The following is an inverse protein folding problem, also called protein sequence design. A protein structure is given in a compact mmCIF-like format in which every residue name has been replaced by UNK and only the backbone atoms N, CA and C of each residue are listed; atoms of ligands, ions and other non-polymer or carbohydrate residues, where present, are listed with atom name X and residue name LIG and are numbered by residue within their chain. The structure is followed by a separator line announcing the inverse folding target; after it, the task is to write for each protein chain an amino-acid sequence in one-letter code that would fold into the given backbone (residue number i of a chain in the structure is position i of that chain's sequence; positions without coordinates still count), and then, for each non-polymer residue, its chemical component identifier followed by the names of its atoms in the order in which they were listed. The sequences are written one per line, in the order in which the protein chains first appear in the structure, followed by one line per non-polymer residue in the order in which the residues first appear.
data_IF_269751711420
#
_entry.id   IF_269751711420
#
_cell.length_a   1.000
_cell.length_b   1.000
_cell.length_c   1.000
_cell.angle_alpha   90.00
_cell.angle_beta   90.00
_cell.angle_gamma   90.00
#
_symmetry.space_group_name_H-M   'P 1'
#
loop_
_entity.id
_entity.type
_entity.pdbx_description
1 polymer ?
#
# COMPACT_ATOMS: atom_id res chain seq x y z
N UNK A 1 -23.89 -16.54 -14.21
CA UNK A 1 -22.46 -16.34 -13.34
C UNK A 1 -21.26 -16.23 -13.40
N UNK A 2 -21.15 -14.39 -13.54
CA UNK A 2 -20.25 -13.69 -13.75
C UNK A 2 -19.61 -13.35 -12.58
N UNK A 3 -18.53 -14.63 -12.97
CA UNK A 3 -17.31 -14.25 -11.44
C UNK A 3 -16.70 -12.89 -11.23
N UNK A 4 -16.19 -12.31 -10.08
CA UNK A 4 -15.72 -11.22 -10.23
C UNK A 4 -14.41 -11.86 -10.81
N UNK A 5 -14.33 -11.32 -12.14
CA UNK A 5 -12.72 -12.04 -13.00
C UNK A 5 -12.04 -10.63 -12.48
N UNK A 6 -11.80 -9.83 -12.02
CA UNK A 6 -10.71 -8.75 -11.48
C UNK A 6 -10.16 -9.82 -10.08
N UNK A 7 -11.00 -9.38 -9.26
CA UNK A 7 -10.50 -9.91 -7.82
C UNK A 7 -9.70 -11.51 -7.98
N UNK A 8 -10.40 -12.35 -8.54
CA UNK A 8 -9.18 -13.07 -9.31
C UNK A 8 -7.99 -13.42 -9.75
N UNK A 9 -8.33 -12.09 -10.69
CA UNK A 9 -6.67 -12.00 -11.71
C UNK A 9 -5.89 -11.39 -10.80
N UNK A 10 -6.64 -10.39 -10.08
CA UNK A 10 -5.86 -9.51 -8.81
C UNK A 10 -5.16 -10.69 -7.90
N UNK A 11 -6.00 -11.56 -7.07
CA UNK A 11 -5.33 -12.69 -6.38
C UNK A 11 -4.50 -13.38 -6.71
N UNK A 12 -4.79 -13.83 -8.42
CA UNK A 12 -3.70 -14.91 -8.90
C UNK A 12 -2.54 -14.19 -9.17
N UNK A 13 -2.37 -12.61 -9.38
CA UNK A 13 -1.18 -11.71 -9.33
C UNK A 13 -0.81 -11.80 -8.32
N UNK A 14 -1.08 -11.24 -7.38
CA UNK A 14 -0.70 -11.46 -5.69
C UNK A 14 -0.01 -13.05 -5.17
N UNK A 15 -0.66 -13.78 -5.76
CA UNK A 15 -0.26 -15.10 -5.39
C UNK A 15 1.21 -15.12 -6.44
N UNK A 16 1.07 -15.21 -7.42
CA UNK A 16 2.15 -15.10 -8.19
C UNK A 16 3.51 -14.59 -8.18
N UNK A 17 2.76 -13.36 -7.58
CA UNK A 17 4.31 -12.54 -7.21
C UNK A 17 4.99 -12.77 -5.66
N UNK A 18 3.59 -13.09 -5.18
CA UNK A 18 4.43 -13.83 -3.10
C UNK A 18 4.76 -15.11 -3.11
N UNK A 19 4.29 -16.05 -4.29
CA UNK A 19 5.15 -17.14 -4.42
C UNK A 19 6.46 -16.69 -5.19
N UNK A 20 6.80 -16.04 -6.31
CA UNK A 20 7.89 -15.68 -6.72
C UNK A 20 9.10 -15.47 -6.19
N UNK A 21 8.38 -14.50 -4.84
CA UNK A 21 9.48 -13.58 -4.22
C UNK A 21 9.55 -14.78 -3.06
N UNK A 22 8.71 -15.20 -2.61
CA UNK A 22 8.99 -16.32 -1.29
C UNK A 22 9.83 -17.31 -1.82
N UNK A 23 9.90 -17.62 -3.07
CA UNK A 23 10.64 -18.94 -3.93
C UNK A 23 11.89 -18.04 -3.70
N UNK A 24 12.35 -16.96 -4.62
CA UNK A 24 13.73 -16.06 -4.72
C UNK A 24 14.37 -16.35 -3.44
N UNK A 25 13.60 -15.75 -2.45
CA UNK A 25 14.24 -15.42 -1.43
C UNK A 25 15.01 -16.62 -0.34
N UNK A 26 13.78 -18.00 -0.45
CA UNK A 26 14.49 -19.00 -0.05
C UNK A 26 16.01 -19.61 -0.83
N UNK A 27 15.35 -19.68 -1.98
CA UNK A 27 16.74 -20.09 -2.85
C UNK A 27 18.05 -19.49 -2.72
N UNK A 28 17.34 -18.15 -3.34
CA UNK A 28 18.95 -17.41 -3.22
C UNK A 28 19.61 -16.54 -1.83
N UNK A 29 18.77 -16.86 -0.77
CA UNK A 29 19.55 -16.12 0.05
C UNK A 29 19.09 -16.63 1.70
N UNK A 30 20.72 -16.55 2.09
CA UNK A 30 20.50 -17.43 3.23
C UNK A 30 19.41 -16.90 4.88
N UNK A 31 18.20 -17.63 5.06
CA UNK A 31 17.22 -17.17 5.80
C UNK A 31 18.05 -17.45 7.21
N UNK A 32 19.04 -17.70 7.43
CA UNK A 32 19.57 -17.68 8.97
C UNK A 32 18.52 -18.50 10.03
N UNK A 33 18.80 -17.99 11.04
CA UNK A 33 17.54 -18.86 12.13
C UNK A 33 17.12 -17.83 12.84
N UNK A 34 15.78 -17.94 13.56
CA UNK A 34 14.91 -17.36 14.67
C UNK A 34 15.79 -15.96 15.48
N UNK A 35 16.97 -16.52 15.88
CA UNK A 35 17.64 -15.79 16.42
C UNK A 35 18.60 -14.78 15.64
N UNK A 36 18.79 -15.22 14.78
CA UNK A 36 19.91 -14.00 13.78
C UNK A 36 19.31 -14.46 12.57
N UNK A 37 18.21 -13.45 11.69
CA UNK A 37 17.80 -13.30 11.00
C UNK A 37 18.35 -13.38 9.75
N UNK A 38 18.56 -13.97 8.65
CA UNK A 38 19.13 -13.86 7.53
C UNK A 38 18.25 -13.14 6.74
N UNK A 39 19.26 -12.23 5.41
CA UNK A 39 18.97 -11.50 4.54
C UNK A 39 17.89 -11.83 3.94
N UNK A 40 17.22 -13.35 3.91
CA UNK A 40 16.18 -13.89 3.36
C UNK A 40 14.85 -13.97 3.70
N UNK A 41 14.95 -13.87 5.29
CA UNK A 41 13.80 -14.25 6.07
C UNK A 41 12.59 -13.30 5.57
N UNK A 42 12.96 -11.67 5.66
CA UNK A 42 12.06 -10.75 5.73
C UNK A 42 11.31 -10.31 3.97
N UNK A 43 12.20 -10.94 2.60
CA UNK A 43 11.67 -10.91 1.71
C UNK A 43 10.84 -12.48 1.68
N UNK A 44 10.72 -13.38 2.53
CA UNK A 44 9.88 -14.45 2.44
C UNK A 44 8.92 -14.78 3.02
N UNK A 45 9.13 -13.95 4.15
CA UNK A 45 8.20 -13.84 4.89
C UNK A 45 7.05 -12.58 4.57
N UNK A 46 7.31 -11.44 3.86
CA UNK A 46 6.36 -10.73 3.11
C UNK A 46 5.94 -11.29 1.84
N UNK A 47 6.62 -11.83 1.32
CA UNK A 47 6.55 -13.05 -0.09
C UNK A 47 5.07 -13.99 0.40
N UNK A 48 5.45 -14.45 1.14
CA UNK A 48 4.25 -15.96 1.83
C UNK A 48 3.26 -14.86 2.67
N UNK A 49 3.52 -13.83 2.93
CA UNK A 49 2.17 -13.08 3.50
C UNK A 49 1.49 -12.71 2.48
N UNK A 50 1.76 -12.05 1.01
CA UNK A 50 1.01 -11.81 0.40
C UNK A 50 0.84 -12.67 -0.25
N UNK A 51 1.30 -13.89 -0.83
CA UNK A 51 1.15 -15.17 -1.08
C UNK A 51 -0.50 -15.69 -0.50
N UNK A 52 -0.90 -15.80 0.49
CA UNK A 52 -1.90 -15.87 1.57
C UNK A 52 -2.95 -14.88 1.18
N UNK A 53 -2.83 -13.62 1.21
CA UNK A 53 -3.65 -13.09 0.84
C UNK A 53 -4.50 -12.97 -0.28
N UNK A 54 -3.35 -13.13 -1.95
CA UNK A 54 -4.03 -14.04 -3.16
C UNK A 54 -4.61 -15.33 -2.99
N UNK A 55 -4.66 -15.98 -2.08
CA UNK A 55 -5.64 -16.54 -1.83
C UNK A 55 -6.73 -16.62 -1.21
N UNK A 56 -6.71 -15.38 -0.21
CA UNK A 56 -8.02 -15.04 0.21
C UNK A 56 -8.47 -14.50 -1.03
N UNK A 57 -8.42 -13.94 -1.60
CA UNK A 57 -8.90 -12.98 -2.17
C UNK A 57 -9.63 -14.00 -3.78
N UNK A 58 -8.96 -14.92 -4.04
CA UNK A 58 -9.43 -16.20 -5.32
C UNK A 58 -10.60 -16.92 -4.75
N UNK A 59 -10.23 -16.82 -2.74
CA UNK A 59 -11.58 -18.08 -2.37
C UNK A 59 -12.60 -16.95 -2.35
N UNK A 60 -12.22 -15.73 -1.94
CA UNK A 60 -13.71 -14.41 -1.74
C UNK A 60 -14.23 -14.51 -2.86
N UNK A 61 -13.47 -14.29 -3.90
CA UNK A 61 -14.05 -14.05 -5.20
C UNK A 61 -15.23 -14.82 -6.21
N UNK A 62 -14.15 -16.57 -5.55
CA UNK A 62 -15.14 -17.46 -6.42
C UNK A 62 -16.80 -17.55 -5.28
N UNK A 63 -16.63 -16.99 -3.65
CA UNK A 63 -17.94 -17.29 -2.78
C UNK A 63 -18.75 -15.99 -2.99
N UNK A 64 -17.98 -15.03 -4.15
CA UNK A 64 -19.21 -13.58 -4.42
C UNK A 64 -19.64 -13.71 -5.71
N UNK A 65 -20.93 -13.28 -6.45
CA UNK A 65 -21.25 -13.48 -7.49
C UNK A 65 -21.85 -12.40 -7.65
N UNK A 66 -21.58 -11.23 -7.00
CA UNK A 66 -21.81 -9.78 -7.27
C UNK A 66 -21.26 -9.56 -8.63
N UNK A 67 -22.02 -8.35 -9.22
CA UNK A 67 -21.59 -8.36 -10.70
C UNK A 67 -20.27 -7.18 -11.01
N UNK A 68 -19.62 -7.35 -11.55
CA UNK A 68 -18.36 -6.76 -12.26
C UNK A 68 -18.52 -5.14 -11.82
N UNK A 69 -17.79 -4.96 -10.89
CA UNK A 69 -17.91 -3.33 -10.70
C UNK A 69 -17.11 -2.83 -12.04
N UNK A 70 -17.44 -1.24 -12.58
CA UNK A 70 -16.96 -0.42 -13.94
C UNK A 70 -14.93 -0.38 -13.82
N UNK A 71 -14.47 -0.86 -14.73
CA UNK A 71 -13.07 -0.67 -14.86
C UNK A 71 -12.89 0.70 -15.23
N UNK A 72 -12.30 1.61 -13.86
CA UNK A 72 -11.87 3.03 -14.26
C UNK A 72 -10.43 3.23 -14.04
N UNK A 73 -10.02 2.88 -15.46
CA UNK A 73 -8.29 2.78 -15.58
C UNK A 73 -8.06 4.23 -15.18
N UNK A 74 -8.92 5.39 -15.49
CA UNK A 74 -8.52 6.75 -15.20
C UNK A 74 -8.23 6.78 -13.49
N UNK A 75 -8.80 6.18 -12.99
CA UNK A 75 -8.75 6.19 -11.48
C UNK A 75 -7.84 4.91 -10.60
N UNK A 76 -7.28 4.26 -11.65
CA UNK A 76 -6.16 3.26 -11.31
C UNK A 76 -4.58 4.08 -11.23
N UNK A 77 -4.73 4.85 -12.53
CA UNK A 77 -3.59 5.98 -12.56
C UNK A 77 -3.43 6.67 -11.54
N UNK A 78 -4.61 7.09 -11.39
CA UNK A 78 -4.75 8.74 -10.16
C UNK A 78 -4.12 7.86 -9.08
N UNK A 79 -4.42 6.62 -8.58
CA UNK A 79 -4.02 6.11 -7.53
C UNK A 79 -2.45 5.62 -7.37
N UNK A 80 -2.13 5.14 -8.53
CA UNK A 80 -0.47 4.76 -8.72
C UNK A 80 0.57 6.40 -8.73
N UNK A 81 0.26 7.32 -8.85
CA UNK A 81 0.35 8.65 -8.98
C UNK A 81 0.70 9.26 -7.72
N UNK A 82 -0.04 8.70 -6.72
CA UNK A 82 0.09 9.44 -5.17
C UNK A 82 1.60 8.64 -4.91
N UNK A 83 2.04 7.74 -5.64
CA UNK A 83 3.43 7.53 -5.12
C UNK A 83 4.72 8.20 -5.87
N UNK A 84 4.73 8.47 -6.28
CA UNK A 84 5.54 9.78 -6.70
C UNK A 84 5.10 11.25 -6.29
N UNK A 85 4.48 11.65 -6.62
CA UNK A 85 3.34 12.32 -5.56
C UNK A 85 3.85 12.70 -4.33
N UNK A 86 3.81 11.67 -3.30
CA UNK A 86 4.55 11.37 -1.93
C UNK A 86 5.48 11.69 -2.07
N UNK A 87 6.32 11.37 -2.70
CA UNK A 87 7.90 10.95 -2.72
C UNK A 87 8.41 12.27 -2.98
N UNK A 88 8.03 13.17 -3.90
CA UNK A 88 8.43 14.41 -3.92
C UNK A 88 7.30 15.38 -3.21
N UNK A 89 6.77 15.24 -2.76
CA UNK A 89 6.00 16.26 -1.62
C UNK A 89 7.07 16.06 -0.26
N UNK A 90 7.30 14.64 -0.15
CA UNK A 90 7.90 14.27 1.59
C UNK A 90 9.44 14.90 0.95
N UNK A 91 9.86 14.82 -0.23
CA UNK A 91 11.50 15.55 -0.38
C UNK A 91 11.60 17.22 -0.43
N UNK A 92 9.89 18.00 -1.10
CA UNK A 92 10.04 19.02 -0.91
C UNK A 92 9.56 19.77 0.29
N UNK A 93 8.28 19.39 0.97
CA UNK A 93 7.74 19.91 1.72
C UNK A 93 7.59 19.20 3.07
N UNK A 94 8.19 18.11 3.09
CA UNK A 94 7.79 17.78 4.47
C UNK A 94 6.96 16.56 5.16
N UNK A 95 6.57 16.08 5.34
CA UNK A 95 5.56 14.94 5.86
C UNK A 95 4.23 15.25 6.06
N UNK A 96 3.49 16.50 6.42
CA UNK A 96 2.53 16.47 6.61
C UNK A 96 1.99 17.33 5.15
N UNK A 97 2.77 17.27 4.62
CA UNK A 97 1.88 18.37 3.29
C UNK A 97 2.11 17.11 2.10
N UNK A 98 3.02 16.35 2.64
CA UNK A 98 3.38 15.03 1.47
C UNK A 98 1.68 14.16 2.09
N UNK A 99 1.77 13.79 3.30
CA UNK A 99 0.07 13.69 3.51
C UNK A 99 -0.95 14.23 2.90
N UNK A 100 -1.57 15.50 3.13
CA UNK A 100 -1.93 16.51 2.13
C UNK A 100 -2.08 15.86 0.08
N UNK A 101 -0.93 16.36 -0.22
CA UNK A 101 -0.91 15.60 -1.83
C UNK A 101 -1.58 14.29 -1.91
N UNK A 102 -1.21 13.33 -0.90
CA UNK A 102 -1.67 11.89 -1.55
C UNK A 102 -3.05 11.93 -0.52
N UNK A 103 -3.69 12.28 0.22
CA UNK A 103 -4.72 12.26 0.21
C UNK A 103 -6.32 13.24 -0.74
N UNK A 104 -5.67 14.27 -1.27
CA UNK A 104 -6.68 15.09 -2.21
C UNK A 104 -6.17 14.35 -3.22
N UNK A 105 -5.36 13.66 -4.01
CA UNK A 105 -4.94 12.66 -5.18
C UNK A 105 -5.99 11.68 -5.23
N UNK A 106 -5.97 10.67 -4.06
CA UNK A 106 -6.76 10.35 -3.76
C UNK A 106 -8.10 10.07 -3.77
N UNK A 107 -8.63 11.29 -3.44
CA UNK A 107 -10.09 11.97 -2.95
C UNK A 107 -10.35 12.42 -4.68
N UNK A 108 -9.39 12.68 -5.49
CA UNK A 108 -9.91 12.88 -6.65
C UNK A 108 -10.47 11.36 -7.42
N UNK A 109 -10.48 10.35 -7.18
CA UNK A 109 -10.57 8.92 -7.45
C UNK A 109 -11.60 8.49 -6.81
N UNK A 110 -12.82 9.09 -6.26
CA UNK A 110 -13.54 9.37 -5.60
C UNK A 110 -14.86 9.53 -5.89
N UNK A 111 -15.70 9.25 -6.49
CA UNK A 111 -17.26 9.71 -6.80
C UNK A 111 -18.06 10.60 -5.81
N UNK A 112 -18.03 10.36 -4.37
CA UNK A 112 -18.53 10.65 -3.07
C UNK A 112 -17.76 11.63 -2.57
N UNK A 113 -18.43 13.48 -2.72
CA UNK A 113 -18.16 13.96 -1.76
C UNK A 113 -18.40 14.87 -0.71
N UNK A 114 -16.96 14.34 0.45
CA UNK A 114 -17.45 14.21 1.20
C UNK A 114 -16.24 15.08 2.07
N UNK A 115 -15.87 16.45 2.12
CA UNK A 115 -15.16 17.38 2.36
C UNK A 115 -14.49 17.18 4.04
N UNK A 116 -15.60 16.94 4.97
CA UNK A 116 -15.40 16.86 6.27
C UNK A 116 -14.33 15.25 6.72
N UNK A 117 -14.69 14.12 5.97
CA UNK A 117 -13.89 12.76 6.05
C UNK A 117 -12.98 13.29 5.19
N UNK A 118 -12.52 13.90 4.33
CA UNK A 118 -10.80 13.78 3.66
C UNK A 118 -10.06 14.78 4.46
N UNK A 119 -10.87 15.90 5.51
CA UNK A 119 -9.69 16.83 6.78
C UNK A 119 -9.39 15.77 7.93
N UNK A 120 -10.36 15.26 8.26
CA UNK A 120 -10.51 14.57 9.31
C UNK A 120 -9.39 13.10 8.93
N UNK A 121 -9.53 12.34 7.67
CA UNK A 121 -8.23 11.44 7.27
C UNK A 121 -7.20 12.08 6.86
N UNK A 122 -7.25 13.24 6.52
CA UNK A 122 -4.85 13.83 6.34
C UNK A 122 -4.87 14.02 7.97
N UNK A 123 -5.77 14.72 8.80
CA UNK A 123 -5.01 15.45 10.15
C UNK A 123 -5.02 13.94 11.59
N UNK A 124 -6.00 12.67 11.08
CA UNK A 124 -5.63 11.75 11.94
C UNK A 124 -4.48 10.96 11.23
N UNK A 125 -4.37 10.58 10.01
CA UNK A 125 -2.81 10.28 9.63
C UNK A 125 -1.52 10.94 9.42
N UNK A 126 -1.64 12.49 9.66
CA UNK A 126 -0.31 13.25 9.79
C UNK A 126 0.06 13.18 11.24
N UNK A 127 -1.32 12.92 12.16
CA UNK A 127 -1.11 13.14 13.78
C UNK A 127 -0.13 11.55 13.91
N UNK A 128 -0.80 10.81 13.30
CA UNK A 128 -0.21 8.83 13.38
C UNK A 128 0.86 8.75 12.90
N UNK A 129 1.35 9.90 11.65
CA UNK A 129 2.38 9.71 11.64
C UNK A 129 3.33 10.50 12.11
N UNK A 130 3.50 11.32 12.30
CA UNK A 130 3.91 12.34 13.19
C UNK A 130 4.90 11.70 14.69
N UNK A 131 3.42 10.93 15.24
CA UNK A 131 3.51 10.08 16.58
C UNK A 131 4.29 8.89 16.57
N UNK A 132 4.09 8.07 15.70
CA UNK A 132 5.10 6.74 15.04
C UNK A 132 6.75 7.04 15.04
N UNK A 133 6.79 7.82 14.18
CA UNK A 133 8.18 8.59 13.55
C UNK A 133 9.22 9.12 14.19
N UNK A 134 8.52 10.58 14.68
CA UNK A 134 9.13 11.61 15.87
C UNK A 134 9.26 10.85 16.70
N UNK A 135 7.93 10.62 17.49
CA UNK A 135 7.75 10.26 18.94
C UNK A 135 8.31 8.61 19.31
N UNK A 136 7.62 7.90 18.58
CA UNK A 136 7.62 6.42 18.64
C UNK A 136 8.90 6.01 18.60
N UNK A 137 9.67 6.39 17.10
CA UNK A 137 10.91 5.88 16.57
C UNK A 137 12.14 6.86 16.75
N UNK A 138 11.87 7.79 17.12
CA UNK A 138 13.16 9.13 17.45
C UNK A 138 13.63 9.77 15.51
N UNK A 139 12.85 9.24 14.72
CA UNK A 139 13.46 10.15 13.68
C UNK A 139 12.96 11.17 13.06
N UNK A 140 14.20 11.98 12.63
CA UNK A 140 13.49 13.62 12.30
C UNK A 140 13.18 13.75 11.57
N UNK A 141 12.11 13.61 11.07
CA UNK A 141 11.13 13.47 10.03
C UNK A 141 10.72 14.91 10.27
N UNK A 142 11.31 16.16 9.03
CA UNK A 142 10.60 17.04 9.27
C UNK A 142 9.34 17.33 9.00
N UNK A 143 8.71 17.59 10.14
CA UNK A 143 6.90 17.79 9.80
C UNK A 143 6.53 19.06 8.70
N UNK A 144 7.22 19.73 8.51
CA UNK A 144 7.48 20.67 7.38
C UNK A 144 9.26 21.02 6.76
N UNK A 145 9.60 20.83 5.52
CA UNK A 145 10.36 21.41 5.03
C UNK A 145 10.47 22.28 4.11
N UNK A 146 10.63 23.57 4.58
CA UNK A 146 10.58 24.70 3.75
C UNK A 146 12.15 24.83 3.55
N UNK A 147 12.54 24.17 2.02
CA UNK A 147 14.09 24.17 1.62
C UNK A 147 13.84 25.51 0.38
N UNK A 148 14.04 26.38 0.50
CA UNK A 148 14.44 27.42 -0.14
C UNK A 148 15.96 27.50 -0.60
#
# INVERSE_FOLDING_TARGET
MKRDIKDLAGGLLLLAFGVFWAGYAITHYNLGSMRRMGPGMFPAGIGILIALMGIALIVTSALKTDAMPDIRPAAALRVLATVPAFALAMYYLGLIPAIGTIVLIAWGAEDRFRPLAIVALWAALSILAYTIFNLGLGLPMPAFRWRF
#
